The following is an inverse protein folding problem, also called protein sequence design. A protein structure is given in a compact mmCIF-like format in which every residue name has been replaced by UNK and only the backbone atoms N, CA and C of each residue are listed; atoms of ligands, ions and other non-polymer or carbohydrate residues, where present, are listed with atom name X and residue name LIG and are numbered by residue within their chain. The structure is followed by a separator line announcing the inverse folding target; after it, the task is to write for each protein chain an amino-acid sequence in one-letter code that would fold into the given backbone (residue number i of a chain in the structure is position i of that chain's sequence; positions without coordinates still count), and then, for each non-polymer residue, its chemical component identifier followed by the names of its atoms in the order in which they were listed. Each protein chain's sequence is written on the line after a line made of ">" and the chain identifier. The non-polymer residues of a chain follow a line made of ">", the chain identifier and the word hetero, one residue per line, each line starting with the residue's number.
data_IF_614467030034
#
_entry.id   IF_614467030034
#
_cell.length_a   1.000
_cell.length_b   1.000
_cell.length_c   1.000
_cell.angle_alpha   90.00
_cell.angle_beta   90.00
_cell.angle_gamma   90.00
#
_symmetry.space_group_name_H-M   'P 1'
#
loop_
_entity.id
_entity.type
_entity.pdbx_description
1 polymer ?
#
# COMPACT_ATOMS: atom_id res chain seq x y z
N UNK A 1 -55.32 -44.35 7.44
CA UNK A 1 -53.73 -43.97 7.82
C UNK A 1 -52.81 -43.58 6.98
N UNK A 2 -53.31 -44.38 5.34
CA UNK A 2 -52.49 -43.11 3.99
C UNK A 2 -52.61 -41.83 3.83
N UNK A 3 -53.56 -41.31 3.79
CA UNK A 3 -54.05 -39.83 3.50
C UNK A 3 -53.31 -39.17 4.59
N UNK A 4 -53.72 -39.38 5.66
CA UNK A 4 -52.41 -38.67 6.79
C UNK A 4 -51.35 -38.33 6.72
N UNK A 5 -50.29 -39.87 6.58
CA UNK A 5 -48.92 -40.10 5.94
C UNK A 5 -48.42 -38.93 5.09
N UNK A 6 -49.13 -38.75 3.74
CA UNK A 6 -49.22 -38.23 3.01
C UNK A 6 -49.39 -36.74 3.59
N UNK A 7 -50.42 -36.14 3.68
CA UNK A 7 -50.11 -34.60 4.50
C UNK A 7 -48.82 -34.20 5.30
N UNK A 8 -48.13 -35.46 6.48
CA UNK A 8 -47.24 -35.07 7.15
C UNK A 8 -45.90 -35.18 6.22
N UNK A 9 -45.44 -35.66 4.64
CA UNK A 9 -44.48 -35.74 4.35
C UNK A 9 -44.40 -34.42 3.21
N UNK A 10 -45.57 -33.60 3.04
CA UNK A 10 -45.81 -32.63 2.15
C UNK A 10 -45.47 -31.64 3.21
N UNK A 11 -45.48 -31.26 4.21
CA UNK A 11 -45.38 -29.96 5.16
C UNK A 11 -43.61 -30.35 6.04
N UNK A 12 -43.46 -31.48 5.43
CA UNK A 12 -41.83 -31.61 5.97
C UNK A 12 -41.00 -30.97 4.53
N UNK A 13 -41.41 -31.05 3.43
CA UNK A 13 -41.00 -31.03 2.30
C UNK A 13 -40.43 -29.21 2.01
N UNK A 14 -42.00 -28.11 2.72
CA UNK A 14 -41.73 -26.79 2.78
C UNK A 14 -40.89 -25.92 3.74
N UNK A 15 -40.12 -27.13 4.80
CA UNK A 15 -39.30 -26.45 5.85
C UNK A 15 -38.11 -26.59 5.56
N UNK A 16 -37.60 -27.36 4.53
CA UNK A 16 -36.06 -27.31 3.82
C UNK A 16 -35.72 -26.71 3.43
N UNK A 17 -36.86 -25.13 2.72
CA UNK A 17 -36.22 -24.33 1.89
C UNK A 17 -35.46 -23.07 2.25
N UNK A 18 -35.36 -23.06 3.29
CA UNK A 18 -35.07 -21.44 4.50
C UNK A 18 -33.14 -21.40 3.90
N UNK A 19 -32.73 -21.41 2.74
CA UNK A 19 -31.77 -20.93 2.50
C UNK A 19 -31.34 -19.78 2.85
N UNK A 20 -30.13 -18.97 3.91
CA UNK A 20 -30.29 -17.59 3.69
C UNK A 20 -29.65 -17.41 2.85
N UNK A 21 -29.44 -16.35 2.36
CA UNK A 21 -29.35 -15.65 1.09
C UNK A 21 -28.18 -15.08 1.35
N UNK A 22 -27.02 -15.22 0.84
CA UNK A 22 -25.24 -14.74 1.10
C UNK A 22 -25.67 -13.35 0.18
N UNK A 23 -25.63 -12.09 1.05
CA UNK A 23 -25.34 -10.91 0.21
C UNK A 23 -23.35 -10.58 0.42
N UNK A 24 -22.92 -10.06 -0.83
CA UNK A 24 -21.57 -9.44 -0.97
C UNK A 24 -21.77 -8.09 -1.44
N UNK A 25 -20.65 -7.30 -0.50
CA UNK A 25 -20.47 -6.05 -0.38
C UNK A 25 -19.62 -5.95 -1.25
N UNK A 26 -19.39 -4.88 -2.51
CA UNK A 26 -18.28 -4.74 -3.00
C UNK A 26 -17.89 -3.15 -2.46
N UNK A 27 -17.25 -2.92 -1.24
CA UNK A 27 -16.44 -1.48 -1.21
C UNK A 27 -15.75 -1.04 -2.23
N UNK A 28 -16.25 -0.16 -3.16
CA UNK A 28 -14.93 0.27 -3.74
C UNK A 28 -13.93 1.46 -2.84
N UNK A 29 -12.70 1.28 -2.50
CA UNK A 29 -11.87 2.45 -1.70
C UNK A 29 -11.23 3.51 -2.88
N UNK A 30 -12.10 4.27 -2.77
CA UNK A 30 -10.90 5.64 -4.09
C UNK A 30 -9.42 5.57 -3.38
N UNK A 31 -8.99 5.28 -5.13
CA UNK A 31 -7.70 5.43 -4.70
C UNK A 31 -7.41 6.93 -4.42
N UNK A 32 -7.16 7.24 -3.31
CA UNK A 32 -6.70 9.04 -2.96
C UNK A 32 -6.25 9.61 -3.70
N UNK A 33 -6.72 10.78 -4.51
CA UNK A 33 -5.65 11.30 -5.43
C UNK A 33 -4.94 11.61 -4.18
N UNK A 34 -3.33 10.62 -4.17
CA UNK A 34 -1.88 11.00 -4.22
C UNK A 34 -1.42 12.09 -4.78
N UNK A 35 -1.88 13.51 -4.04
CA UNK A 35 -1.69 14.79 -4.50
C UNK A 35 -0.29 14.68 -5.67
N UNK A 36 -0.39 16.04 -6.11
CA UNK A 36 -0.12 16.85 -7.10
C UNK A 36 1.47 16.81 -6.72
N UNK A 37 1.90 16.41 -5.62
CA UNK A 37 3.65 16.09 -5.54
C UNK A 37 4.14 14.93 -5.81
N UNK A 38 3.45 14.12 -6.75
CA UNK A 38 4.15 13.26 -7.93
C UNK A 38 5.27 14.11 -8.97
N UNK A 39 4.96 15.35 -9.07
CA UNK A 39 6.21 16.40 -10.42
C UNK A 39 6.85 16.68 -9.29
N UNK A 40 7.57 16.52 -8.29
CA UNK A 40 8.90 16.77 -7.73
C UNK A 40 9.99 15.88 -7.82
N UNK A 41 10.48 16.42 -8.64
CA UNK A 41 12.00 15.97 -9.53
C UNK A 41 13.08 15.35 -8.11
N UNK A 42 13.15 13.75 -8.35
CA UNK A 42 13.97 13.72 -7.41
C UNK A 42 14.82 12.25 -7.56
N UNK A 43 15.63 12.23 -6.86
CA UNK A 43 16.87 10.81 -7.44
C UNK A 43 16.22 9.65 -7.95
N UNK A 44 16.79 9.19 -8.95
CA UNK A 44 16.36 8.03 -9.50
C UNK A 44 17.31 6.95 -8.55
N UNK A 45 16.62 5.36 -8.62
CA UNK A 45 17.08 4.55 -7.94
C UNK A 45 18.65 4.29 -8.63
N UNK A 46 19.73 3.92 -7.81
CA UNK A 46 21.10 3.45 -8.36
C UNK A 46 21.69 4.77 -8.90
N UNK A 47 21.36 6.28 -8.24
CA UNK A 47 22.24 7.36 -8.54
C UNK A 47 23.02 7.38 -7.26
N UNK A 48 24.46 7.62 -7.65
CA UNK A 48 25.26 7.64 -6.42
C UNK A 48 25.15 8.77 -5.78
N UNK A 49 26.28 8.42 -4.10
CA UNK A 49 25.76 9.99 -3.31
C UNK A 49 26.45 11.54 -4.09
N UNK A 50 27.14 10.84 -4.31
CA UNK A 50 28.07 12.06 -5.73
C UNK A 50 27.44 12.72 -6.94
N UNK A 51 26.25 11.98 -7.63
CA UNK A 51 25.81 12.38 -8.62
C UNK A 51 24.45 12.93 -7.70
N UNK A 52 23.45 12.57 -7.01
CA UNK A 52 23.03 13.17 -6.31
C UNK A 52 22.74 14.43 -5.67
N UNK A 53 24.07 14.49 -5.10
CA UNK A 53 24.66 15.97 -4.43
C UNK A 53 24.86 17.20 -5.79
N UNK A 54 24.93 16.39 -6.93
CA UNK A 54 25.44 17.13 -7.99
C UNK A 54 24.35 17.78 -8.95
N UNK A 55 23.11 17.30 -8.52
CA UNK A 55 22.34 17.32 -9.20
C UNK A 55 21.20 17.98 -8.07
N UNK A 56 21.24 17.63 -6.93
CA UNK A 56 20.26 18.32 -5.85
C UNK A 56 20.49 19.12 -4.86
N UNK A 57 22.30 19.33 -4.64
CA UNK A 57 23.10 20.09 -4.03
C UNK A 57 23.46 19.61 -2.54
N UNK A 58 23.55 20.26 -1.26
CA UNK A 58 23.74 19.53 -0.27
C UNK A 58 22.02 19.51 0.71
N UNK A 59 22.41 17.89 0.93
CA UNK A 59 20.53 18.12 2.26
C UNK A 59 21.00 18.89 3.38
N UNK A 60 19.97 18.94 3.69
CA UNK A 60 19.41 19.35 5.17
C UNK A 60 19.97 18.60 6.26
N UNK A 61 19.90 17.68 5.82
CA UNK A 61 20.23 16.70 7.39
C UNK A 61 20.71 15.48 6.32
N UNK A 62 21.85 14.47 7.36
CA UNK A 62 22.14 13.10 7.12
C UNK A 62 22.28 12.26 7.75
N UNK A 63 21.67 11.43 7.98
CA UNK A 63 21.52 10.76 9.20
C UNK A 63 22.42 8.92 8.55
N UNK A 64 22.45 8.02 9.43
CA UNK A 64 22.91 6.91 9.45
C UNK A 64 24.69 6.66 9.57
N UNK A 65 25.41 5.95 9.54
CA UNK A 65 24.49 4.41 8.60
C UNK A 65 24.03 3.39 9.83
N UNK A 66 22.28 3.24 9.20
CA UNK A 66 22.31 1.91 10.46
C UNK A 66 21.74 1.02 9.64
N UNK A 67 21.74 -0.22 10.40
CA UNK A 67 21.83 -1.86 10.29
C UNK A 67 22.89 -2.59 8.93
N UNK A 68 22.42 -3.53 8.95
CA UNK A 68 23.47 -4.70 7.55
C UNK A 68 22.43 -4.96 6.42
N UNK A 69 22.32 -4.52 5.64
CA UNK A 69 23.19 -3.56 4.94
C UNK A 69 23.02 -2.02 5.44
N UNK A 70 24.38 -1.83 5.17
CA UNK A 70 24.73 -0.25 6.06
C UNK A 70 23.20 0.98 5.38
N UNK A 71 22.51 1.45 5.48
CA UNK A 71 21.97 2.42 5.38
C UNK A 71 21.84 3.59 5.79
N UNK A 72 21.82 5.19 4.60
CA UNK A 72 21.83 6.06 5.05
C UNK A 72 21.15 6.83 4.25
N UNK A 73 20.22 7.99 5.08
CA UNK A 73 19.26 8.48 4.82
C UNK A 73 19.99 10.54 4.38
N UNK A 74 19.42 10.53 3.30
CA UNK A 74 19.62 12.20 3.10
C UNK A 74 18.26 12.90 3.49
N UNK A 75 17.96 13.96 4.00
CA UNK A 75 17.03 14.76 3.85
C UNK A 75 17.27 15.99 3.25
N UNK A 76 16.33 16.44 2.00
CA UNK A 76 16.10 17.69 1.26
C UNK A 76 14.73 18.20 1.39
N UNK A 77 14.11 19.67 1.15
CA UNK A 77 13.38 20.12 1.40
C UNK A 77 11.85 19.81 0.99
N UNK A 78 11.96 18.44 0.03
CA UNK A 78 10.63 18.17 -0.33
C UNK A 78 10.84 16.39 -0.37
N UNK A 79 11.72 16.44 -0.56
CA UNK A 79 11.75 14.47 -0.09
C UNK A 79 13.15 14.23 0.15
N UNK A 80 12.99 12.62 0.48
CA UNK A 80 14.40 12.00 1.50
C UNK A 80 14.78 11.28 0.60
N UNK A 81 16.20 10.81 0.72
CA UNK A 81 16.98 9.92 -0.18
C UNK A 81 17.45 8.88 0.83
N UNK A 82 17.09 8.04 0.52
CA UNK A 82 17.70 6.48 1.09
C UNK A 82 18.38 5.42 -0.08
N UNK A 83 20.21 5.46 1.03
CA UNK A 83 20.96 4.63 0.24
C UNK A 83 21.18 3.78 0.98
N UNK A 84 21.76 2.84 -0.19
CA UNK A 84 22.42 1.32 0.92
C UNK A 84 23.62 1.50 0.02
N UNK A 85 24.92 1.55 1.32
CA UNK A 85 26.25 2.32 0.66
C UNK A 85 26.30 3.36 -0.09
N UNK A 86 26.70 3.41 -1.19
CA UNK A 86 27.18 4.90 -1.88
C UNK A 86 25.37 4.84 -3.36
N UNK A 87 24.81 3.79 -3.17
CA UNK A 87 23.41 4.08 -4.26
C UNK A 87 22.16 4.40 -3.94
N UNK A 88 21.26 5.33 -4.32
CA UNK A 88 19.85 5.53 -4.14
C UNK A 88 19.53 4.09 -4.17
N UNK A 89 18.51 3.60 -3.51
CA UNK A 89 17.70 2.38 -3.00
C UNK A 89 16.23 3.46 -3.36
N UNK A 90 15.80 4.05 -2.60
CA UNK A 90 14.79 4.68 -2.58
C UNK A 90 14.56 6.07 -2.40
N UNK A 91 13.68 6.80 -2.87
CA UNK A 91 13.41 8.59 -2.68
C UNK A 91 11.92 8.66 -2.17
N UNK A 92 11.54 9.44 -1.28
CA UNK A 92 10.19 9.23 -0.56
C UNK A 92 10.34 10.85 -0.82
N UNK A 93 9.25 11.49 -1.70
CA UNK A 93 8.01 12.74 -1.51
C UNK A 93 7.51 12.97 -0.10
N UNK A 94 8.06 14.42 0.84
CA UNK A 94 7.35 14.63 2.01
C UNK A 94 5.91 14.91 1.84
N UNK A 95 4.89 14.87 2.83
CA UNK A 95 3.72 15.20 2.70
C UNK A 95 3.79 16.96 2.80
N UNK A 96 2.90 17.57 2.55
CA UNK A 96 2.67 19.17 3.07
C UNK A 96 1.72 19.14 3.40
#
# INVERSE_FOLDING_TARGET
>A
MKRTLSLIASLTLCAGLYTPVAFSETVAIPLGKQGDYWNIQRPSTGATKAQVAAQFGEPIARTGPVGEPAIYTWEYEQFKVYFEGDHVIHSVVLPQ
#
